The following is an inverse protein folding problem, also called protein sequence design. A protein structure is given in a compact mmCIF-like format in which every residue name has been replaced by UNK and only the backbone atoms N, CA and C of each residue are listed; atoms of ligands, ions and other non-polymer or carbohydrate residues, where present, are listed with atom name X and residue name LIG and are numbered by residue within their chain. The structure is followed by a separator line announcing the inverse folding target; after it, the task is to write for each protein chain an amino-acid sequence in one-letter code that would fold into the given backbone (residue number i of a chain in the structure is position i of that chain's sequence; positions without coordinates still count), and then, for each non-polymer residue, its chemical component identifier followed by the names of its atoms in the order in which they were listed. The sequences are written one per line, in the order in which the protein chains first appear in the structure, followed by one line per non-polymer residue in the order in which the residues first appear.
data_IF_376699708681
#
_entry.id   IF_376699708681
#
_cell.length_a   1.000
_cell.length_b   1.000
_cell.length_c   1.000
_cell.angle_alpha   90.00
_cell.angle_beta   90.00
_cell.angle_gamma   90.00
#
_symmetry.space_group_name_H-M   'P 1'
#
loop_
_entity.id
_entity.type
_entity.pdbx_description
1 polymer ?
#
# COMPACT_ATOMS: atom_id res chain seq x y z
N UNK A 1 7.19 85.18 6.14
CA UNK A 1 8.31 85.66 5.46
C UNK A 1 8.22 84.88 3.49
N UNK A 2 9.01 85.58 2.96
CA UNK A 2 9.87 85.13 1.81
C UNK A 2 10.00 83.62 1.87
N UNK A 3 10.00 82.92 1.03
CA UNK A 3 10.41 82.61 -0.22
C UNK A 3 12.04 82.55 -0.34
N UNK A 4 12.95 81.94 -0.87
CA UNK A 4 12.94 80.64 -0.82
C UNK A 4 14.48 79.95 -0.42
N UNK A 5 15.10 78.74 -0.71
CA UNK A 5 14.64 77.86 -1.66
C UNK A 5 14.79 76.23 -1.36
N UNK A 6 14.67 75.08 -1.68
CA UNK A 6 16.33 73.92 -2.09
C UNK A 6 15.86 72.89 -2.96
N UNK A 7 15.68 72.65 -4.23
CA UNK A 7 16.01 71.37 -5.00
C UNK A 7 15.23 69.68 -4.37
N UNK A 8 15.01 69.39 -6.05
CA UNK A 8 13.80 68.49 -6.11
C UNK A 8 14.73 67.41 -5.72
N UNK A 9 14.31 66.12 -5.76
CA UNK A 9 14.90 64.76 -6.22
C UNK A 9 13.79 63.88 -6.89
N UNK A 10 13.60 63.53 -7.98
CA UNK A 10 13.16 62.09 -8.36
C UNK A 10 13.21 60.80 -7.52
N UNK A 11 12.19 60.14 -7.67
CA UNK A 11 11.95 59.08 -8.40
C UNK A 11 10.59 57.70 -8.06
N UNK A 12 10.10 57.59 -9.23
CA UNK A 12 9.20 56.31 -9.87
C UNK A 12 8.54 55.68 -8.25
N UNK A 13 7.16 55.63 -8.53
CA UNK A 13 6.50 54.76 -8.98
C UNK A 13 7.12 52.92 -7.85
N UNK A 14 6.35 52.80 -6.85
CA UNK A 14 6.23 51.20 -6.37
C UNK A 14 4.95 50.96 -6.46
N UNK A 15 3.93 50.10 -7.73
CA UNK A 15 2.91 49.05 -7.48
C UNK A 15 3.16 47.99 -6.93
N UNK A 16 2.95 47.79 -5.35
CA UNK A 16 3.22 46.79 -4.76
C UNK A 16 2.13 45.73 -5.38
N UNK A 17 2.33 45.25 -6.15
CA UNK A 17 1.67 44.12 -6.95
C UNK A 17 1.38 42.63 -5.66
N UNK A 18 0.54 42.25 -5.49
CA UNK A 18 0.46 41.34 -4.69
C UNK A 18 0.35 39.92 -5.27
N UNK A 19 1.84 39.78 -4.70
CA UNK A 19 2.11 37.79 -5.86
C UNK A 19 1.45 36.78 -4.70
N UNK A 20 -0.03 36.81 -5.09
CA UNK A 20 -0.36 35.38 -4.50
C UNK A 20 0.67 33.73 -4.84
N UNK A 21 1.54 33.77 -4.02
CA UNK A 21 2.26 32.97 -4.04
C UNK A 21 1.59 31.26 -3.86
N UNK A 22 0.55 31.12 -4.92
CA UNK A 22 -0.03 29.92 -5.30
C UNK A 22 0.52 28.97 -4.92
N UNK A 23 1.16 27.97 -4.47
CA UNK A 23 1.92 27.05 -4.57
C UNK A 23 1.55 25.59 -5.63
N UNK A 24 1.57 26.06 -7.20
CA UNK A 24 1.06 24.58 -7.90
C UNK A 24 2.24 23.80 -7.87
N UNK A 25 2.01 22.04 -6.48
CA UNK A 25 2.91 22.15 -6.50
C UNK A 25 2.76 20.51 -7.81
N UNK A 26 3.80 20.29 -8.70
CA UNK A 26 3.83 19.45 -9.68
C UNK A 26 2.92 17.92 -9.27
N UNK A 27 1.44 17.91 -10.06
CA UNK A 27 0.70 17.05 -10.24
C UNK A 27 1.79 15.89 -10.77
N UNK A 28 2.43 15.48 -10.00
CA UNK A 28 3.49 13.70 -10.71
C UNK A 28 2.27 12.97 -11.22
N UNK A 29 2.24 12.73 -12.19
CA UNK A 29 1.33 11.66 -12.84
C UNK A 29 1.94 10.13 -12.40
N UNK A 30 2.26 9.77 -11.40
CA UNK A 30 2.18 8.43 -10.86
C UNK A 30 1.83 7.54 -11.18
N UNK A 31 2.18 6.50 -12.26
CA UNK A 31 2.18 5.43 -12.82
C UNK A 31 0.82 4.65 -12.10
N UNK A 32 -0.17 4.45 -12.18
CA UNK A 32 -1.35 3.72 -11.62
C UNK A 32 -1.79 2.45 -12.36
N UNK A 33 -1.44 1.65 -11.90
CA UNK A 33 -2.24 0.42 -12.83
C UNK A 33 -3.82 -0.17 -11.98
N UNK A 34 -4.74 -0.73 -12.72
CA UNK A 34 -5.93 -0.96 -12.64
C UNK A 34 -6.06 -2.53 -12.86
N UNK A 35 -6.93 -3.31 -11.91
CA UNK A 35 -7.84 -4.68 -11.97
C UNK A 35 -8.65 -4.57 -11.56
N UNK A 36 -10.26 -5.69 -12.37
CA UNK A 36 -11.42 -5.27 -12.06
C UNK A 36 -11.24 -6.74 -10.77
N UNK A 37 -12.23 -6.31 -9.95
CA UNK A 37 -12.49 -7.04 -8.62
C UNK A 37 -12.42 -9.13 -9.47
N UNK A 38 -12.19 -9.96 -9.08
CA UNK A 38 -12.79 -11.21 -9.29
C UNK A 38 -14.02 -11.56 -9.40
N UNK A 39 -14.70 -10.50 -8.46
CA UNK A 39 -16.46 -11.27 -8.54
C UNK A 39 -17.05 -10.74 -9.11
N UNK A 40 -18.04 -11.59 -10.42
CA UNK A 40 -19.01 -10.95 -11.16
C UNK A 40 -20.48 -10.23 -10.87
N UNK A 41 -20.22 -10.36 -9.54
CA UNK A 41 -21.50 -9.44 -8.92
C UNK A 41 -21.09 -8.06 -8.29
N UNK A 42 -19.91 -8.35 -8.43
CA UNK A 42 -19.81 -6.80 -7.38
C UNK A 42 -19.06 -5.75 -8.53
N UNK A 43 -19.45 -4.75 -8.82
CA UNK A 43 -18.59 -3.53 -10.29
C UNK A 43 -17.74 -2.98 -9.28
N UNK A 44 -16.77 -3.35 -8.78
CA UNK A 44 -15.51 -2.90 -8.50
C UNK A 44 -14.16 -3.03 -9.15
N UNK A 45 -13.45 -2.10 -9.04
CA UNK A 45 -12.06 -1.68 -9.76
C UNK A 45 -11.20 -1.32 -8.68
N UNK A 46 -9.33 -2.36 -9.00
CA UNK A 46 -8.49 -1.91 -7.81
C UNK A 46 -7.31 -1.14 -8.22
N UNK A 47 -6.94 0.04 -7.81
CA UNK A 47 -5.73 0.85 -8.25
C UNK A 47 -4.61 0.55 -7.65
N UNK A 48 -3.57 0.56 -8.18
CA UNK A 48 -2.32 0.68 -7.74
C UNK A 48 -1.74 1.68 -8.27
N UNK A 49 -0.13 2.12 -6.97
CA UNK A 49 0.74 2.66 -6.92
C UNK A 49 1.97 2.03 -7.96
N UNK A 50 2.14 2.18 -9.06
CA UNK A 50 3.21 0.92 -9.48
C UNK A 50 4.97 1.20 -9.12
N UNK A 51 4.82 2.50 -8.03
CA UNK A 51 5.75 2.66 -7.36
C UNK A 51 6.04 2.55 -5.97
N UNK A 52 4.79 3.10 -5.11
CA UNK A 52 5.08 2.68 -3.78
C UNK A 52 3.85 1.61 -3.39
N UNK A 53 2.99 0.63 -4.23
CA UNK A 53 2.69 -0.56 -3.96
C UNK A 53 1.26 -0.14 -3.08
N UNK A 54 1.01 1.14 -3.06
CA UNK A 54 -0.68 1.81 -1.74
C UNK A 54 -1.46 0.97 -3.25
N UNK A 55 -2.77 0.74 -2.78
CA UNK A 55 -3.65 0.26 -3.25
C UNK A 55 -5.27 1.06 -2.79
N UNK A 56 -5.77 1.64 -3.62
CA UNK A 56 -7.09 1.65 -3.67
C UNK A 56 -7.73 0.96 -4.17
N UNK A 57 -9.30 1.02 -4.26
CA UNK A 57 -10.38 0.53 -4.61
C UNK A 57 -11.45 1.67 -5.22
N UNK A 58 -12.45 1.30 -6.31
CA UNK A 58 -13.46 2.39 -6.52
C UNK A 58 -14.26 1.22 -6.98
N UNK A 59 -16.02 1.62 -6.61
CA UNK A 59 -16.95 0.59 -6.61
C UNK A 59 -18.30 1.25 -7.18
N UNK A 60 -18.62 1.17 -8.97
CA UNK A 60 -20.32 1.62 -9.13
C UNK A 60 -21.29 1.04 -7.82
N UNK A 61 -21.96 2.15 -7.74
CA UNK A 61 -23.47 1.72 -6.94
C UNK A 61 -24.25 2.65 -7.56
N UNK A 62 -25.38 1.77 -8.03
CA UNK A 62 -26.86 1.99 -8.60
C UNK A 62 -27.48 3.01 -7.31
N UNK A 63 -28.16 4.14 -7.58
CA UNK A 63 -28.83 4.83 -6.71
C UNK A 63 -30.40 4.81 -7.83
N UNK A 64 -31.62 4.39 -6.62
CA UNK A 64 -32.80 3.85 -7.61
C UNK A 64 -33.43 4.82 -8.34
N UNK A 65 -33.73 5.14 -9.30
CA UNK A 65 -34.57 5.70 -10.67
C UNK A 65 -33.60 6.79 -10.85
N UNK A 66 -31.85 7.22 -10.58
CA UNK A 66 -31.24 7.87 -11.39
C UNK A 66 -30.28 7.20 -11.67
N UNK A 67 -29.34 7.80 -11.94
CA UNK A 67 -28.05 7.63 -12.76
C UNK A 67 -26.89 7.00 -12.09
N UNK A 68 -26.39 5.76 -11.93
CA UNK A 68 -25.20 5.27 -10.51
C UNK A 68 -23.86 6.42 -10.70
N UNK A 69 -23.23 6.15 -9.51
CA UNK A 69 -22.00 7.15 -9.06
C UNK A 69 -21.23 5.98 -8.60
N UNK A 70 -19.81 6.44 -9.22
CA UNK A 70 -18.82 5.72 -8.37
C UNK A 70 -18.19 6.21 -6.92
N UNK A 71 -18.05 5.47 -5.89
CA UNK A 71 -17.26 5.83 -4.93
C UNK A 71 -15.90 5.17 -4.83
N UNK A 72 -15.42 5.90 -4.55
CA UNK A 72 -13.60 5.23 -4.32
C UNK A 72 -13.21 5.72 -2.82
N UNK A 73 -12.56 4.69 -1.83
CA UNK A 73 -11.78 4.75 -0.92
C UNK A 73 -10.93 5.99 -0.89
N UNK A 74 -10.71 6.97 -0.05
CA UNK A 74 -9.82 8.00 0.35
C UNK A 74 -8.22 7.31 0.76
N UNK A 75 -7.56 8.39 0.75
CA UNK A 75 -6.35 8.54 1.63
C UNK A 75 -6.33 7.81 2.71
N UNK A 76 -5.47 6.82 2.94
CA UNK A 76 -5.77 6.17 3.75
C UNK A 76 -7.03 5.47 4.64
N UNK A 77 -7.82 5.09 3.60
CA UNK A 77 -8.45 3.83 3.36
C UNK A 77 -8.17 3.31 2.80
N UNK A 78 -7.35 3.29 1.58
CA UNK A 78 -6.51 2.22 0.67
C UNK A 78 -5.68 1.53 2.12
N UNK A 79 -5.01 0.49 0.84
CA UNK A 79 -3.84 -0.51 1.49
C UNK A 79 -2.85 0.36 1.14
N UNK A 80 -1.56 0.63 2.64
CA UNK A 80 -0.91 2.12 2.93
C UNK A 80 0.27 1.19 1.88
N UNK A 81 1.44 2.22 1.50
CA UNK A 81 2.14 2.31 0.45
C UNK A 81 3.38 0.97 1.23
N UNK A 82 4.62 1.06 0.40
CA UNK A 82 5.18 -1.02 0.58
C UNK A 82 6.35 0.09 0.49
N UNK A 83 8.04 -0.81 0.35
CA UNK A 83 9.26 -0.20 0.32
C UNK A 83 9.53 -0.14 -1.54
N UNK A 84 9.43 1.30 -1.59
CA UNK A 84 9.61 1.52 -3.14
C UNK A 84 9.85 0.33 -4.16
N UNK A 85 9.07 -0.72 -4.86
CA UNK A 85 9.33 -1.15 -5.67
C UNK A 85 8.77 -0.78 -7.58
N UNK A 86 8.66 -2.09 -7.78
CA UNK A 86 7.42 -2.37 -9.20
C UNK A 86 6.42 -3.06 -8.79
N UNK A 87 5.54 -2.25 -8.72
CA UNK A 87 4.15 -3.20 -8.40
C UNK A 87 3.30 -3.33 -9.62
N UNK A 88 2.12 -4.21 -9.17
CA UNK A 88 1.26 -4.40 -10.03
C UNK A 88 0.00 -5.13 -9.55
N UNK A 89 -1.28 -5.61 -10.13
CA UNK A 89 -2.18 -6.08 -9.38
C UNK A 89 -2.46 -7.17 -10.53
N UNK A 90 -2.70 -8.59 -9.53
CA UNK A 90 -3.39 -10.22 -10.33
C UNK A 90 -4.75 -10.47 -9.66
N UNK A 91 -5.56 -10.05 -10.45
CA UNK A 91 -6.67 -10.54 -10.05
C UNK A 91 -6.95 -12.04 -9.54
N UNK A 92 -7.43 -12.57 -8.38
CA UNK A 92 -7.48 -14.13 -7.82
C UNK A 92 -7.96 -15.06 -8.94
N UNK A 93 -9.18 -14.57 -9.31
CA UNK A 93 -10.05 -15.56 -10.35
C UNK A 93 -10.85 -16.77 -9.36
N UNK A 94 -10.90 -16.61 -8.12
CA UNK A 94 -11.50 -17.14 -6.96
C UNK A 94 -13.19 -16.43 -6.83
N UNK A 95 -13.58 -17.51 -7.02
CA UNK A 95 -15.20 -17.20 -6.52
C UNK A 95 -15.88 -16.82 -5.60
N UNK A 96 -15.57 -17.31 -4.14
CA UNK A 96 -15.95 -16.90 -3.16
C UNK A 96 -15.15 -16.35 -2.20
N UNK A 97 -13.55 -15.98 -2.28
CA UNK A 97 -12.16 -16.12 -1.44
C UNK A 97 -11.54 -14.61 -2.70
N UNK A 98 -12.24 -13.65 -3.67
CA UNK A 98 -12.35 -12.64 -4.44
C UNK A 98 -11.24 -11.82 -4.13
N UNK A 99 -10.33 -11.43 -4.41
CA UNK A 99 -9.57 -10.63 -4.38
C UNK A 99 -8.56 -10.14 -5.04
N UNK A 100 -7.37 -9.22 -4.78
CA UNK A 100 -6.34 -9.27 -5.89
C UNK A 100 -4.91 -9.01 -4.95
N UNK A 101 -4.44 -9.72 -5.85
CA UNK A 101 -2.79 -10.02 -4.98
C UNK A 101 -1.91 -9.16 -5.54
N UNK A 102 -1.54 -7.92 -4.65
CA UNK A 102 -0.44 -7.36 -4.92
C UNK A 102 0.79 -7.75 -5.23
N UNK A 103 1.62 -7.18 -6.25
CA UNK A 103 2.71 -8.29 -6.56
C UNK A 103 3.80 -7.14 -6.90
N UNK A 104 4.72 -7.41 -6.11
CA UNK A 104 6.26 -6.75 -6.68
C UNK A 104 6.95 -7.47 -7.41
N UNK A 105 6.89 -6.95 -8.50
CA UNK A 105 7.55 -7.46 -10.31
C UNK A 105 9.24 -8.02 -9.63
N UNK A 106 9.73 -6.69 -8.98
CA UNK A 106 11.46 -6.68 -9.00
C UNK A 106 11.63 -7.94 -7.86
N UNK A 107 11.11 -8.44 -6.75
CA UNK A 107 11.05 -9.13 -5.68
C UNK A 107 10.55 -10.63 -5.91
N UNK A 108 9.08 -10.72 -6.51
CA UNK A 108 8.51 -11.91 -6.54
C UNK A 108 7.28 -11.47 -4.90
N UNK A 109 7.62 -10.60 -4.18
CA UNK A 109 6.50 -10.53 -2.89
C UNK A 109 5.35 -9.93 -3.02
N UNK A 110 4.62 -10.75 -2.69
CA UNK A 110 3.12 -10.75 -2.88
C UNK A 110 2.12 -10.72 -1.25
N UNK A 111 0.91 -9.99 -1.74
CA UNK A 111 0.26 -9.96 -0.54
C UNK A 111 -1.46 -9.65 -1.32
N UNK A 112 -2.46 -10.82 -0.78
CA UNK A 112 -3.55 -10.66 -1.35
C UNK A 112 -4.32 -9.70 -0.33
N UNK A 113 -5.18 -8.67 -1.62
CA UNK A 113 -5.72 -7.45 -0.94
C UNK A 113 -6.97 -7.69 -1.44
N UNK A 114 -7.71 -7.04 -0.53
CA UNK A 114 -9.58 -6.69 -0.43
C UNK A 114 -9.96 -5.61 0.36
N UNK A 115 -11.32 -5.54 0.52
CA UNK A 115 -12.59 -5.00 1.22
C UNK A 115 -12.66 -5.43 2.48
N UNK A 116 -12.11 -4.89 3.57
CA UNK A 116 -12.65 -5.07 4.69
C UNK A 116 -13.45 -3.95 6.06
N UNK A 117 -14.75 -4.22 6.38
CA UNK A 117 -15.00 -2.88 6.97
C UNK A 117 -14.52 -1.39 6.69
N UNK A 118 -15.33 -1.33 5.48
CA UNK A 118 -15.21 -0.17 4.76
C UNK A 118 -13.71 0.18 4.13
N UNK A 119 -12.87 -0.49 4.13
CA UNK A 119 -11.23 -0.43 3.74
C UNK A 119 -10.94 -1.44 2.94
N UNK A 120 -9.65 -0.68 2.10
CA UNK A 120 -8.93 -1.68 1.49
C UNK A 120 -7.68 -2.26 2.59
N UNK A 121 -7.78 -3.60 2.71
CA UNK A 121 -6.69 -4.01 3.29
C UNK A 121 -5.93 -5.32 3.15
N UNK A 122 -4.65 -5.25 2.87
CA UNK A 122 -3.96 -6.77 2.34
C UNK A 122 -3.03 -7.69 3.32
N UNK A 123 -3.15 -8.30 3.43
CA UNK A 123 -2.16 -9.63 4.14
C UNK A 123 -0.95 -9.14 4.29
N UNK A 124 -0.13 -9.60 5.59
CA UNK A 124 1.28 -9.73 5.45
C UNK A 124 1.98 -9.65 3.54
N UNK A 125 2.94 -9.02 3.62
CA UNK A 125 3.92 -9.73 2.36
C UNK A 125 4.70 -10.99 2.83
N UNK A 126 4.51 -12.17 1.59
CA UNK A 126 5.21 -12.85 1.09
C UNK A 126 6.09 -13.45 -0.01
N UNK A 127 7.07 -13.90 0.04
CA UNK A 127 7.80 -14.50 -1.65
C UNK A 127 7.86 -15.95 -1.50
N UNK A 128 7.78 -16.63 -2.71
CA UNK A 128 8.45 -18.01 -2.62
C UNK A 128 9.32 -18.42 -2.26
N UNK A 129 10.61 -17.37 -2.44
CA UNK A 129 12.10 -17.73 -1.98
C UNK A 129 12.38 -17.21 -0.64
N UNK A 130 11.61 -16.71 0.51
CA UNK A 130 10.80 -16.65 1.83
C UNK A 130 10.60 -17.61 2.64
N UNK A 131 10.69 -19.11 2.09
CA UNK A 131 10.79 -20.03 2.86
C UNK A 131 11.49 -19.78 4.37
N UNK A 132 11.90 -19.38 5.14
CA UNK A 132 12.50 -19.20 6.35
C UNK A 132 13.16 -20.21 6.41
N UNK A 133 14.47 -19.95 6.88
CA UNK A 133 15.69 -21.45 7.24
C UNK A 133 15.02 -22.00 8.20
N UNK A 134 14.46 -23.30 8.06
CA UNK A 134 14.10 -24.49 9.12
C UNK A 134 14.91 -24.15 10.48
N UNK A 135 14.13 -23.84 11.19
CA UNK A 135 14.83 -23.36 12.77
C UNK A 135 14.87 -24.83 13.15
N UNK A 136 16.47 -25.17 13.72
CA UNK A 136 16.98 -26.50 14.01
C UNK A 136 16.44 -26.55 15.40
N UNK A 137 15.53 -27.50 14.77
CA UNK A 137 15.33 -27.81 16.81
C UNK A 137 16.00 -28.45 17.38
N UNK A 138 16.48 -28.88 18.77
CA UNK A 138 17.56 -28.89 18.81
C UNK A 138 17.66 -30.55 19.38
N UNK A 139 18.35 -31.02 18.72
CA UNK A 139 18.44 -32.61 18.52
C UNK A 139 17.93 -33.31 19.64
N UNK A 140 17.27 -34.16 20.00
CA UNK A 140 16.75 -34.30 21.35
C UNK A 140 17.74 -35.41 22.10
N UNK A 141 18.99 -35.18 22.58
CA UNK A 141 19.88 -35.90 23.51
C UNK A 141 19.28 -37.69 23.57
N UNK A 142 19.51 -38.65 23.28
CA UNK A 142 19.42 -40.06 24.20
C UNK A 142 19.79 -40.10 25.86
N UNK A 143 18.96 -39.81 26.58
CA UNK A 143 19.42 -40.07 27.96
C UNK A 143 19.72 -41.68 27.97
N UNK A 144 20.77 -41.84 28.36
CA UNK A 144 21.02 -43.12 28.19
C UNK A 144 20.65 -43.52 29.65
N UNK A 145 20.08 -44.14 29.96
CA UNK A 145 19.52 -45.32 30.70
C UNK A 145 20.97 -46.04 31.95
N UNK A 146 21.28 -45.44 33.08
CA UNK A 146 21.82 -46.14 34.07
C UNK A 146 21.39 -47.38 34.58
N UNK A 147 21.95 -48.49 34.07
CA UNK A 147 22.00 -49.85 34.28
C UNK A 147 22.52 -50.23 35.74
N UNK A 148 22.08 -50.49 36.81
CA UNK A 148 22.29 -51.43 38.27
C UNK A 148 21.91 -52.59 38.21
N UNK A 149 23.10 -53.28 37.83
CA UNK A 149 23.17 -54.56 37.87
C UNK A 149 23.68 -55.33 39.11
N UNK A 150 22.88 -56.10 39.37
CA UNK A 150 23.14 -57.60 40.64
C UNK A 150 22.31 -58.47 40.33
N UNK A 151 22.38 -59.97 40.96
CA UNK A 151 23.50 -60.26 40.27
C UNK A 151 22.80 -62.40 40.10
N UNK A 152 23.53 -63.18 39.65
CA UNK A 152 22.70 -64.15 39.47
C UNK A 152 23.61 -65.30 40.02
N UNK A 153 22.67 -66.57 40.56
CA UNK A 153 22.63 -67.93 41.22
C UNK A 153 21.99 -68.82 40.55
N UNK A 154 22.40 -70.32 40.73
CA UNK A 154 22.02 -71.67 40.38
C UNK A 154 21.41 -72.14 41.26
N UNK A 155 20.71 -73.09 41.05
CA UNK A 155 20.94 -74.68 39.96
C UNK A 155 19.01 -74.50 39.59
#
# INVERSE_FOLDING_TARGET
MRFVDFEARFSALALVGGLMAGGIAPAMAAPFDFVPAPQTDLNRIYRIDRFSGEISSCQYGLQEGTIGVTLCFGSGEGAGPQVPGEYGLVASRHEREGGVFRVNFRTGDMSICYVFDEKVVCTPQTSPAAAAPASSAPAATPSARPGTGASPQRP
#
